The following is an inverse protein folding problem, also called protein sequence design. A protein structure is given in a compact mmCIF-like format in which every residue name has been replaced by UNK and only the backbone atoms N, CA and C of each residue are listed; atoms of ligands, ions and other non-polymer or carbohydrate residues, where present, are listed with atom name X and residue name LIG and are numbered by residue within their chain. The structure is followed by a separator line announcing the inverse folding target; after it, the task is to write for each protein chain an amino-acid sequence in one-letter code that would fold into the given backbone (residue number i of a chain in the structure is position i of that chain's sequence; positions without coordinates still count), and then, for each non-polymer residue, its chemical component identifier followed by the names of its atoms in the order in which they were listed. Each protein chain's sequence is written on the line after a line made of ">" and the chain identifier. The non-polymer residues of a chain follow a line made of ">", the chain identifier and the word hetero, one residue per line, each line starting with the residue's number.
data_IF_895313488173
#
_entry.id   IF_895313488173
#
_cell.length_a   1.000
_cell.length_b   1.000
_cell.length_c   1.000
_cell.angle_alpha   90.00
_cell.angle_beta   90.00
_cell.angle_gamma   90.00
#
_symmetry.space_group_name_H-M   'P 1'
#
loop_
_entity.id
_entity.type
_entity.pdbx_description
1 polymer ?
#
# COMPACT_ATOMS: atom_id res chain seq x y z
N UNK A 1 -23.21 -10.05 -29.45
CA UNK A 1 -24.04 -8.58 -28.74
C UNK A 1 -23.73 -8.46 -27.75
N UNK A 2 -23.65 -9.90 -27.04
CA UNK A 2 -22.69 -9.84 -25.10
C UNK A 2 -21.65 -9.44 -24.97
N UNK A 3 -20.29 -9.91 -26.27
CA UNK A 3 -19.14 -9.50 -25.89
C UNK A 3 -18.74 -8.06 -26.09
N UNK A 4 -19.38 -7.28 -26.65
CA UNK A 4 -19.20 -6.05 -27.44
C UNK A 4 -19.96 -5.49 -26.14
N UNK A 5 -20.66 -5.66 -25.42
CA UNK A 5 -21.04 -4.96 -24.68
C UNK A 5 -20.49 -4.85 -22.70
N UNK A 6 -19.79 -6.54 -22.94
CA UNK A 6 -18.69 -6.40 -21.80
C UNK A 6 -17.19 -5.80 -21.94
N UNK A 7 -17.05 -5.87 -23.20
CA UNK A 7 -15.78 -4.70 -23.72
C UNK A 7 -16.01 -3.39 -23.70
N UNK A 8 -17.00 -3.21 -23.78
CA UNK A 8 -17.43 -1.78 -23.63
C UNK A 8 -17.66 -1.44 -21.81
N UNK A 9 -18.14 -2.02 -20.76
CA UNK A 9 -17.84 -2.42 -19.51
C UNK A 9 -16.96 -2.58 -18.97
N UNK A 10 -15.65 -3.09 -20.08
CA UNK A 10 -14.56 -3.30 -19.24
C UNK A 10 -13.40 -2.24 -19.45
N UNK A 11 -13.73 -0.96 -20.77
CA UNK A 11 -13.65 0.19 -21.36
C UNK A 11 -14.13 1.17 -20.13
N UNK A 12 -14.93 1.19 -19.19
CA UNK A 12 -16.17 1.99 -18.40
C UNK A 12 -14.69 1.85 -17.30
N UNK A 13 -14.84 0.31 -16.87
CA UNK A 13 -14.06 0.38 -15.24
C UNK A 13 -12.62 0.42 -15.97
N UNK A 14 -11.88 0.52 -16.82
CA UNK A 14 -10.79 1.27 -17.24
C UNK A 14 -10.52 2.90 -16.75
N UNK A 15 -12.21 3.26 -16.76
CA UNK A 15 -11.69 5.00 -16.10
C UNK A 15 -12.08 5.38 -14.34
N UNK A 16 -12.32 3.71 -13.90
CA UNK A 16 -12.65 4.07 -12.68
C UNK A 16 -11.29 3.56 -12.10
N UNK A 17 -10.69 4.53 -11.36
CA UNK A 17 -9.64 4.65 -9.86
C UNK A 17 -9.67 4.21 -8.63
N UNK A 18 -8.66 2.81 -8.30
CA UNK A 18 -9.21 3.17 -6.38
C UNK A 18 -8.49 4.75 -6.31
N UNK A 19 -9.30 5.01 -5.22
CA UNK A 19 -9.11 6.03 -4.34
C UNK A 19 -8.02 6.24 -3.61
N UNK A 20 -7.22 5.23 -3.04
CA UNK A 20 -5.86 5.48 -2.54
C UNK A 20 -4.62 4.93 -3.12
N UNK A 21 -5.01 4.22 -4.49
CA UNK A 21 -3.76 3.52 -4.95
C UNK A 21 -4.05 4.56 -6.27
N UNK A 22 -4.59 5.54 -6.44
CA UNK A 22 -4.87 6.43 -7.55
C UNK A 22 -4.86 5.90 -8.62
N UNK A 23 -4.78 4.44 -9.35
CA UNK A 23 -4.80 3.97 -10.55
C UNK A 23 -6.23 3.01 -10.96
N UNK A 24 -6.07 2.57 -12.16
CA UNK A 24 -7.51 2.28 -13.07
C UNK A 24 -7.60 1.04 -12.42
N UNK A 25 -8.67 -0.01 -11.77
CA UNK A 25 -9.18 -0.87 -11.13
C UNK A 25 -8.60 -2.19 -12.38
N UNK A 26 -8.53 -2.28 -13.44
CA UNK A 26 -7.91 -3.58 -14.28
C UNK A 26 -6.40 -3.58 -14.34
N UNK A 27 -5.79 -2.18 -14.22
CA UNK A 27 -4.73 -2.37 -13.69
C UNK A 27 -3.90 -2.80 -12.62
N UNK A 28 -4.48 -2.84 -11.61
CA UNK A 28 -4.22 -3.36 -10.44
C UNK A 28 -4.97 -4.84 -10.41
N UNK A 29 -5.42 -5.30 -11.36
CA UNK A 29 -5.79 -6.62 -11.58
C UNK A 29 -6.94 -6.65 -10.09
N UNK A 30 -8.14 -5.95 -10.24
CA UNK A 30 -9.08 -5.22 -9.22
C UNK A 30 -10.02 -5.90 -9.70
N UNK A 31 -9.91 -6.10 -10.95
CA UNK A 31 -11.55 -7.01 -11.63
C UNK A 31 -11.38 -7.92 -11.75
N UNK A 32 -12.10 -9.32 -11.20
CA UNK A 32 -11.75 -10.63 -11.39
C UNK A 32 -12.64 -10.95 -12.36
N UNK A 33 -14.04 -10.67 -12.49
CA UNK A 33 -14.69 -10.87 -13.84
C UNK A 33 -15.27 -10.50 -13.90
N UNK A 34 -16.22 -9.91 -15.22
CA UNK A 34 -17.41 -9.70 -16.18
C UNK A 34 -18.42 -10.30 -16.71
N UNK A 35 -19.49 -10.10 -16.19
CA UNK A 35 -20.78 -10.83 -16.84
C UNK A 35 -21.78 -10.54 -17.09
N UNK A 36 -22.62 -10.22 -18.80
CA UNK A 36 -23.58 -9.61 -18.63
C UNK A 36 -24.44 -10.64 -19.40
N UNK A 37 -25.74 -10.68 -18.87
CA UNK A 37 -27.23 -11.26 -19.45
C UNK A 37 -28.50 -10.59 -19.42
N UNK A 38 -29.01 -10.52 -20.59
CA UNK A 38 -30.32 -9.81 -20.83
C UNK A 38 -30.22 -8.66 -20.01
N UNK A 39 -29.63 -7.67 -20.03
CA UNK A 39 -29.19 -6.14 -19.66
C UNK A 39 -28.78 -6.21 -18.28
N UNK A 40 -28.37 -7.22 -18.14
CA UNK A 40 -27.92 -6.74 -16.51
C UNK A 40 -26.63 -7.19 -16.52
N UNK A 41 -25.57 -6.16 -16.30
CA UNK A 41 -24.32 -6.58 -15.62
C UNK A 41 -23.60 -7.19 -14.48
N UNK A 42 -23.00 -8.15 -14.04
CA UNK A 42 -22.42 -8.49 -12.93
C UNK A 42 -21.35 -8.91 -12.58
N UNK A 43 -20.35 -7.95 -11.75
CA UNK A 43 -18.78 -7.65 -11.23
C UNK A 43 -18.65 -7.66 -10.55
N UNK A 44 -17.36 -8.55 -10.47
CA UNK A 44 -16.46 -8.96 -9.36
C UNK A 44 -15.33 -8.38 -9.45
N UNK A 45 -15.47 -7.58 -8.11
CA UNK A 45 -14.03 -6.65 -7.44
C UNK A 45 -13.23 -7.12 -6.53
N UNK A 46 -12.21 -7.22 -6.72
CA UNK A 46 -11.42 -7.54 -5.39
C UNK A 46 -10.46 -6.41 -4.32
N UNK A 47 -10.73 -6.63 -3.09
CA UNK A 47 -10.60 -5.55 -2.47
C UNK A 47 -9.10 -5.82 -2.02
N UNK A 48 -7.82 -4.61 -1.99
CA UNK A 48 -6.54 -5.24 -0.99
C UNK A 48 -6.81 -5.56 0.12
N UNK A 49 -7.70 -5.29 0.84
CA UNK A 49 -7.96 -5.31 2.15
C UNK A 49 -9.11 -6.01 2.52
N UNK A 50 -9.51 -6.75 3.97
CA UNK A 50 -11.06 -7.21 4.19
C UNK A 50 -11.98 -5.79 4.87
N UNK A 51 -12.66 -5.51 4.57
CA UNK A 51 -13.22 -4.12 5.09
C UNK A 51 -12.62 -2.65 5.05
N UNK A 52 -12.70 -2.69 3.17
CA UNK A 52 -11.62 -1.34 2.84
C UNK A 52 -13.27 -0.68 3.46
N UNK A 53 -12.57 0.62 3.61
CA UNK A 53 -13.89 2.04 4.26
C UNK A 53 -13.88 2.47 2.84
N UNK A 54 -13.16 2.57 1.63
CA UNK A 54 -13.57 3.49 0.96
C UNK A 54 -14.73 2.58 -0.38
N UNK A 55 -14.99 1.04 0.14
CA UNK A 55 -15.71 0.48 -0.19
C UNK A 55 -17.31 1.13 -1.21
N UNK A 56 -17.96 1.37 -0.32
CA UNK A 56 -19.28 2.59 -0.77
C UNK A 56 -18.92 3.54 -1.92
N UNK A 57 -17.40 4.57 -1.50
CA UNK A 57 -16.79 5.54 -2.56
C UNK A 57 -17.10 4.71 -3.91
N UNK A 58 -15.88 3.64 -4.38
CA UNK A 58 -15.78 2.03 -5.40
C UNK A 58 -16.94 1.99 -6.03
N UNK A 59 -17.82 1.30 -4.89
CA UNK A 59 -19.17 0.81 -5.36
C UNK A 59 -19.77 2.49 -6.26
N UNK A 60 -20.08 3.32 -6.15
CA UNK A 60 -20.57 4.42 -6.53
C UNK A 60 -19.63 4.64 -7.45
N UNK A 61 -18.60 4.61 -7.87
CA UNK A 61 -17.87 5.66 -8.62
C UNK A 61 -18.03 4.36 -10.01
N UNK A 62 -17.74 2.86 -9.75
CA UNK A 62 -17.84 1.75 -10.98
C UNK A 62 -19.57 1.84 -11.35
N UNK A 63 -20.84 1.65 -10.22
CA UNK A 63 -22.04 2.57 -10.48
C UNK A 63 -22.29 3.16 -11.79
N UNK A 64 -21.69 4.12 -11.28
CA UNK A 64 -21.92 5.15 -12.32
C UNK A 64 -20.76 5.39 -13.71
N UNK A 65 -20.00 4.65 -13.80
CA UNK A 65 -19.29 4.32 -15.04
C UNK A 65 -19.98 3.29 -15.89
N UNK A 66 -20.53 2.03 -15.42
CA UNK A 66 -20.81 1.17 -16.38
C UNK A 66 -22.47 1.30 -16.36
N UNK A 67 -23.18 2.00 -15.27
CA UNK A 67 -24.51 2.28 -15.82
C UNK A 67 -24.98 3.15 -16.96
N UNK A 68 -23.68 3.98 -17.21
CA UNK A 68 -23.69 4.72 -19.01
C UNK A 68 -23.57 3.89 -19.58
N UNK A 69 -23.53 2.58 -20.09
CA UNK A 69 -22.74 1.74 -21.48
C UNK A 69 -24.28 1.49 -21.59
N UNK A 70 -24.64 1.58 -22.98
CA UNK A 70 -25.45 1.36 -23.60
C UNK A 70 -25.49 -0.48 -23.88
N UNK A 71 -27.12 -0.10 -23.13
CA UNK A 71 -27.71 -1.48 -23.26
C UNK A 71 -27.68 -2.38 -21.68
N UNK A 72 -26.86 -1.59 -20.20
CA UNK A 72 -27.17 -2.22 -19.55
C UNK A 72 -28.39 -1.32 -18.83
N UNK A 73 -29.04 -1.81 -18.31
CA UNK A 73 -30.00 -1.49 -17.06
C UNK A 73 -29.91 -1.98 -16.17
N UNK A 74 -29.49 -2.95 -15.50
CA UNK A 74 -29.15 -3.21 -14.11
C UNK A 74 -27.76 -3.74 -13.82
N UNK A 75 -28.04 -3.67 -12.48
CA UNK A 75 -25.77 -3.44 -12.14
C UNK A 75 -25.90 -4.56 -10.71
N UNK A 76 -25.21 -5.55 -10.77
CA UNK A 76 -24.78 -6.03 -9.29
C UNK A 76 -23.42 -6.05 -9.28
N UNK A 77 -22.84 -5.78 -8.37
CA UNK A 77 -20.86 -5.64 -7.69
C UNK A 77 -21.52 -6.57 -6.42
N UNK A 78 -20.01 -7.26 -7.07
CA UNK A 78 -19.58 -8.16 -5.88
C UNK A 78 -18.46 -7.95 -5.29
N UNK A 79 -18.01 -7.97 -3.84
CA UNK A 79 -16.71 -7.57 -3.41
C UNK A 79 -16.32 -8.69 -2.48
N UNK A 80 -14.78 -8.90 -3.20
CA UNK A 80 -14.11 -10.05 -2.77
C UNK A 80 -12.76 -9.13 -2.17
N UNK A 81 -11.93 -10.40 -1.51
CA UNK A 81 -10.64 -9.84 -1.18
C UNK A 81 -9.71 -10.78 -2.06
N UNK A 82 -8.34 -9.83 -2.37
CA UNK A 82 -7.50 -10.70 -2.92
C UNK A 82 -6.93 -11.21 -1.71
N UNK A 83 -5.86 -12.52 -2.79
CA UNK A 83 -5.46 -13.41 -2.07
C UNK A 83 -3.60 -13.01 -1.77
N UNK A 84 -3.29 -13.48 -1.11
CA UNK A 84 -1.57 -13.22 -0.98
C UNK A 84 -1.12 -12.69 -2.70
N UNK A 85 -0.71 -13.72 -3.17
CA UNK A 85 0.05 -13.56 -4.51
C UNK A 85 -0.48 -12.60 -5.53
N UNK A 86 -1.95 -12.22 -5.25
CA UNK A 86 -2.78 -10.75 -6.01
C UNK A 86 -1.73 -9.28 -5.32
N UNK A 87 -2.06 -9.50 -3.96
CA UNK A 87 -1.11 -8.19 -3.43
C UNK A 87 -0.13 -8.36 -3.29
N UNK A 88 0.67 -9.16 -3.92
CA UNK A 88 2.15 -9.34 -4.03
C UNK A 88 2.45 -8.54 -5.06
N UNK A 89 1.50 -9.18 -6.17
CA UNK A 89 1.54 -8.65 -7.89
C UNK A 89 1.30 -6.66 -7.86
N UNK A 90 0.18 -6.18 -7.19
CA UNK A 90 -0.31 -5.43 -7.16
C UNK A 90 0.98 -4.15 -6.16
N UNK A 91 1.38 -4.65 -5.07
CA UNK A 91 2.46 -4.24 -4.57
C UNK A 91 3.60 -4.25 -5.34
N UNK A 92 3.97 -5.07 -6.47
CA UNK A 92 5.09 -4.95 -7.07
C UNK A 92 4.58 -3.71 -8.69
N UNK A 93 3.83 -4.25 -9.15
CA UNK A 93 3.26 -2.77 -9.83
C UNK A 93 3.72 -1.38 -9.24
N UNK A 94 3.21 -0.81 -7.96
CA UNK A 94 3.35 0.18 -7.61
C UNK A 94 4.40 0.82 -7.08
N UNK A 95 5.23 -0.57 -7.10
CA UNK A 95 6.87 -0.25 -7.18
C UNK A 95 7.76 0.10 -8.51
N UNK A 96 6.96 0.38 -9.47
CA UNK A 96 7.35 -0.06 -10.61
C UNK A 96 8.21 -1.03 -11.40
N UNK A 97 7.21 -2.36 -10.33
CA UNK A 97 8.08 -3.32 -11.17
C UNK A 97 9.58 -3.69 -10.36
N UNK A 98 9.99 -3.00 -9.52
CA UNK A 98 11.08 -2.66 -8.75
C UNK A 98 10.79 -4.01 -7.49
N UNK A 99 12.06 -4.85 -7.35
CA UNK A 99 12.19 -5.82 -6.22
C UNK A 99 12.36 -4.71 -5.19
N UNK A 100 11.98 -5.38 -3.73
CA UNK A 100 12.25 -4.76 -2.50
C UNK A 100 13.63 -5.24 -2.61
N UNK A 101 14.48 -4.26 -2.56
CA UNK A 101 15.97 -3.76 -2.63
C UNK A 101 15.93 -3.50 -0.94
N UNK A 102 16.80 -4.34 -0.27
CA UNK A 102 16.97 -4.06 1.18
C UNK A 102 18.89 -4.07 1.29
N UNK A 103 19.40 -3.31 1.20
CA UNK A 103 20.52 -3.50 1.07
C UNK A 103 21.24 -3.98 2.14
N UNK A 104 20.87 -3.51 3.43
CA UNK A 104 21.39 -4.11 4.90
C UNK A 104 20.89 -5.54 5.51
N UNK A 105 19.90 -6.12 4.36
CA UNK A 105 19.01 -7.30 4.30
C UNK A 105 20.51 -8.94 3.70
N UNK A 106 20.78 -8.01 2.57
CA UNK A 106 21.98 -8.72 2.02
C UNK A 106 23.01 -9.76 2.77
N UNK A 107 23.19 -11.37 1.94
CA UNK A 107 23.84 -11.84 3.16
C UNK A 107 25.39 -11.26 2.97
N UNK A 108 26.04 -10.31 2.27
CA UNK A 108 27.32 -9.61 2.27
C UNK A 108 26.99 -8.49 2.54
N UNK A 109 26.37 -8.36 3.59
CA UNK A 109 25.87 -6.79 3.87
C UNK A 109 27.07 -6.69 5.02
N UNK A 110 27.50 -5.50 5.16
CA UNK A 110 28.87 -5.81 6.28
C UNK A 110 27.98 -4.22 7.44
N UNK A 111 26.48 -4.08 6.99
CA UNK A 111 25.71 -3.22 7.93
C UNK A 111 25.20 -3.91 8.41
N UNK A 112 25.18 -3.83 10.06
CA UNK A 112 24.24 -4.21 11.48
C UNK A 112 23.17 -3.68 11.86
N UNK A 113 21.70 -4.12 11.41
CA UNK A 113 20.71 -3.10 11.95
C UNK A 113 20.13 -3.82 13.31
N UNK A 114 20.40 -3.28 14.58
CA UNK A 114 19.43 -3.50 15.57
C UNK A 114 18.45 -2.37 15.54
N UNK A 115 17.29 -2.99 16.35
CA UNK A 115 16.20 -2.89 16.50
C UNK A 115 16.00 -2.70 18.37
N UNK A 116 15.79 -1.52 18.51
CA UNK A 116 15.56 -1.60 20.00
C UNK A 116 13.98 -0.98 20.56
N UNK A 117 13.24 -2.10 20.41
CA UNK A 117 12.35 -2.06 21.09
C UNK A 117 11.75 -2.29 22.61
N UNK A 118 10.21 -1.96 23.18
CA UNK A 118 9.86 -2.61 24.12
C UNK A 118 8.41 -2.29 24.12
N UNK A 119 7.33 -2.99 24.79
CA UNK A 119 5.94 -2.88 24.75
C UNK A 119 5.62 -2.17 25.90
N UNK A 120 5.82 -1.44 26.32
CA UNK A 120 6.04 -0.20 27.57
C UNK A 120 6.39 1.24 27.05
N UNK A 121 6.13 2.22 27.67
CA UNK A 121 6.27 3.25 27.35
C UNK A 121 7.54 3.85 28.79
N UNK A 122 8.54 4.89 28.45
CA UNK A 122 8.22 5.24 29.74
C UNK A 122 10.09 4.50 29.83
N UNK A 123 10.68 3.24 29.65
CA UNK A 123 11.36 2.59 30.06
C UNK A 123 13.02 2.99 29.18
N UNK A 124 13.09 3.98 28.76
CA UNK A 124 14.76 4.65 28.22
C UNK A 124 15.05 3.41 26.90
N UNK A 125 13.85 3.19 26.09
CA UNK A 125 14.58 2.75 24.49
C UNK A 125 15.31 3.84 23.76
N UNK A 126 14.75 5.33 23.83
CA UNK A 126 15.70 6.18 22.70
C UNK A 126 16.93 6.70 23.86
N UNK A 127 17.16 5.89 24.96
CA UNK A 127 18.29 6.67 25.46
C UNK A 127 19.08 6.07 25.43
N UNK A 128 19.10 4.25 25.16
CA UNK A 128 19.89 2.97 24.80
C UNK A 128 20.17 3.30 23.68
N UNK A 129 19.38 3.67 22.83
CA UNK A 129 19.49 3.86 21.36
C UNK A 129 20.83 5.29 21.74
N UNK A 130 20.38 5.92 21.79
CA UNK A 130 21.49 7.14 21.38
C UNK A 130 23.28 6.64 22.52
N UNK A 131 23.06 6.22 23.35
CA UNK A 131 24.12 5.50 24.12
C UNK A 131 25.15 4.74 23.61
N UNK A 132 24.05 3.50 22.97
CA UNK A 132 24.64 2.52 22.34
C UNK A 132 25.55 2.99 21.03
N UNK A 133 24.62 4.21 20.38
CA UNK A 133 24.87 4.71 18.90
C UNK A 133 26.21 5.52 18.99
N UNK A 134 26.75 6.14 20.07
CA UNK A 134 27.48 7.07 20.30
C UNK A 134 28.66 6.12 21.21
N UNK A 135 28.82 4.75 21.92
CA UNK A 135 29.60 4.31 22.32
C UNK A 135 30.22 3.05 21.35
N UNK A 136 29.57 3.13 20.14
CA UNK A 136 30.27 2.63 18.73
C UNK A 136 31.17 3.48 18.30
N UNK A 137 30.30 4.48 18.11
CA UNK A 137 31.06 5.65 17.18
C UNK A 137 32.33 6.00 17.79
N UNK A 138 32.26 6.17 19.19
CA UNK A 138 33.55 6.18 19.64
C UNK A 138 34.45 5.38 20.03
N UNK A 139 34.28 4.05 19.26
CA UNK A 139 35.08 2.88 18.85
C UNK A 139 35.50 3.21 17.51
N UNK A 140 35.39 3.69 16.52
CA UNK A 140 35.09 4.17 15.35
C UNK A 140 34.41 3.11 13.84
N UNK A 141 33.68 2.96 14.61
CA UNK A 141 32.62 2.55 14.04
C UNK A 141 31.53 3.86 12.95
N UNK A 142 31.12 3.54 12.18
CA UNK A 142 29.79 4.15 11.17
C UNK A 142 28.62 4.13 11.19
N UNK A 143 28.01 4.86 12.29
CA UNK A 143 27.29 4.55 13.33
C UNK A 143 25.58 5.33 12.29
N UNK A 144 25.00 4.71 12.21
CA UNK A 144 23.21 5.77 11.49
C UNK A 144 22.13 5.46 12.88
N UNK A 145 21.50 6.42 13.04
CA UNK A 145 20.22 6.05 14.00
C UNK A 145 18.87 6.76 13.23
N UNK A 146 18.35 6.08 13.44
CA UNK A 146 17.23 5.81 12.90
C UNK A 146 15.78 6.02 14.18
N UNK A 147 14.99 6.95 14.46
CA UNK A 147 13.70 7.62 15.50
C UNK A 147 12.77 6.83 14.50
N UNK A 148 12.05 5.79 14.42
CA UNK A 148 11.23 5.24 14.41
C UNK A 148 9.80 5.09 15.30
N UNK A 149 9.99 5.88 16.35
CA UNK A 149 9.04 6.42 17.48
C UNK A 149 8.61 8.18 16.40
N UNK A 150 7.58 8.12 15.26
CA UNK A 150 7.03 9.10 14.41
C UNK A 150 6.02 10.26 15.26
N UNK A 151 5.85 10.04 16.56
CA UNK A 151 5.06 10.51 17.27
C UNK A 151 5.57 11.48 18.39
N UNK A 152 6.45 10.56 18.88
CA UNK A 152 6.86 10.65 20.07
C UNK A 152 8.96 11.32 20.10
N UNK A 153 8.67 11.10 19.10
CA UNK A 153 10.54 11.43 18.87
C UNK A 153 11.63 12.21 19.49
N UNK A 154 12.22 11.66 19.75
CA UNK A 154 12.98 11.81 21.45
C UNK A 154 14.91 12.04 20.49
N UNK A 155 15.10 11.16 20.25
CA UNK A 155 16.45 11.23 19.42
C UNK A 155 17.23 12.69 19.11
N UNK A 156 16.73 13.30 18.25
CA UNK A 156 17.53 14.64 17.98
C UNK A 156 17.61 15.55 18.72
N UNK A 157 16.76 15.50 20.01
CA UNK A 157 16.78 16.24 21.34
C UNK A 157 18.17 15.51 22.06
N UNK A 158 17.94 14.18 22.20
CA UNK A 158 18.90 13.95 23.43
C UNK A 158 20.39 13.70 22.72
N UNK A 159 20.40 13.96 21.54
CA UNK A 159 22.00 13.84 20.66
C UNK A 159 22.15 15.48 20.77
N UNK A 160 21.22 16.57 21.06
CA UNK A 160 21.70 17.95 20.90
C UNK A 160 21.55 18.50 19.54
N UNK A 161 20.52 17.66 18.51
CA UNK A 161 21.02 18.19 17.21
C UNK A 161 19.74 19.30 17.35
N UNK A 162 19.88 20.37 16.67
CA UNK A 162 18.16 21.31 16.63
C UNK A 162 18.09 20.75 15.13
N UNK A 163 16.46 20.92 15.01
CA UNK A 163 15.33 20.54 13.90
C UNK A 163 15.85 21.07 12.87
N UNK A 164 16.16 22.09 12.65
CA UNK A 164 16.60 23.14 11.71
C UNK A 164 17.69 22.28 11.14
N UNK A 165 18.51 21.52 11.17
CA UNK A 165 19.66 20.47 10.58
C UNK A 165 19.22 19.39 9.83
N UNK A 166 18.07 18.89 10.49
CA UNK A 166 17.58 17.82 9.59
C UNK A 166 16.70 17.89 7.83
N UNK A 167 17.54 18.15 7.04
CA UNK A 167 17.41 18.38 5.40
C UNK A 167 17.77 16.93 5.12
#
# INVERSE_FOLDING_TARGET
>A
MSEKIIEAISLALATVSDPELHRPLPDLGMVESVTFNNGQAHIKILLTISGCPMKDRLQKDVSDAVMKVDGVHSLSIEFGTMNDSQRDSVKKLLRGGREKFIPFAQPDSLTRVWGISSGKGGVGKSTVTVNLAAALAARGFKVGVLDADVYGHSIPRLLGIDRKSVV
#
